data_IF_891799686276
#
_entry.id   IF_891799686276
#
_cell.length_a   1.000
_cell.length_b   1.000
_cell.length_c   1.000
_cell.angle_alpha   90.00
_cell.angle_beta   90.00
_cell.angle_gamma   90.00
#
_symmetry.space_group_name_H-M   'P 1'
#
loop_
_entity.id
_entity.type
_entity.pdbx_description
1 polymer ?
#
# COMPACT_ATOMS: atom_id res chain seq x y z
N UNK A 1 -5.59 -13.13 -20.94
CA UNK A 1 -5.75 -12.15 -21.02
C UNK A 1 -4.01 -10.83 -21.43
N UNK A 2 -3.82 -10.34 -22.37
CA UNK A 2 -2.57 -10.14 -22.83
C UNK A 2 -3.05 -8.35 -22.30
N UNK A 3 -1.54 -7.63 -21.88
CA UNK A 3 -1.86 -6.25 -21.96
C UNK A 3 -2.21 -5.36 -22.89
N UNK A 4 -2.03 -5.87 -24.20
CA UNK A 4 -2.63 -5.63 -25.66
C UNK A 4 -4.13 -5.37 -25.23
N UNK A 5 -4.94 -6.59 -24.73
CA UNK A 5 -6.26 -6.42 -24.74
C UNK A 5 -7.06 -5.84 -23.79
N UNK A 6 -6.46 -4.81 -22.76
CA UNK A 6 -7.03 -4.80 -21.60
C UNK A 6 -6.99 -3.13 -21.68
N UNK A 7 -8.28 -2.95 -21.89
CA UNK A 7 -8.67 -1.20 -22.02
C UNK A 7 -8.09 -0.28 -20.09
N UNK A 8 -7.34 -0.08 -20.22
CA UNK A 8 -6.29 0.92 -19.33
C UNK A 8 -7.75 2.12 -19.00
N UNK A 9 -8.08 2.18 -19.64
CA UNK A 9 -9.53 3.29 -19.61
C UNK A 9 -10.61 3.01 -18.76
N UNK A 10 -10.48 3.06 -17.36
CA UNK A 10 -11.69 2.66 -16.84
C UNK A 10 -13.01 3.12 -17.36
N UNK A 11 -13.41 4.26 -17.59
CA UNK A 11 -14.64 5.32 -17.94
C UNK A 11 -15.35 5.27 -16.51
N UNK A 12 -16.79 5.66 -17.39
CA UNK A 12 -17.26 5.77 -16.39
C UNK A 12 -18.15 5.04 -15.15
N UNK A 13 -18.40 3.95 -15.48
CA UNK A 13 -18.75 2.69 -14.23
C UNK A 13 -18.06 1.32 -15.04
N UNK A 14 -17.24 0.80 -14.25
CA UNK A 14 -16.41 -0.50 -13.89
C UNK A 14 -17.20 -1.75 -13.02
N UNK A 15 -18.11 -2.87 -13.40
CA UNK A 15 -18.44 -3.58 -12.04
C UNK A 15 -16.73 -4.74 -12.06
N UNK A 16 -16.05 -4.31 -11.05
CA UNK A 16 -15.45 -5.01 -10.25
C UNK A 16 -15.85 -5.69 -9.22
N UNK A 17 -15.48 -7.00 -9.20
CA UNK A 17 -15.72 -8.25 -8.67
C UNK A 17 -14.14 -8.79 -7.93
N UNK A 18 -14.47 -9.33 -6.53
CA UNK A 18 -13.72 -10.28 -5.92
C UNK A 18 -12.95 -11.03 -6.93
N UNK A 19 -11.42 -11.19 -7.09
CA UNK A 19 -10.79 -12.16 -7.93
C UNK A 19 -9.82 -13.29 -7.06
N UNK A 20 -9.94 -13.29 -5.32
CA UNK A 20 -9.04 -14.28 -4.76
C UNK A 20 -10.17 -14.99 -4.33
N UNK A 21 -10.53 -16.27 -3.88
CA UNK A 21 -11.39 -17.24 -3.42
C UNK A 21 -12.11 -16.85 -1.92
N UNK A 22 -10.95 -16.90 -1.38
CA UNK A 22 -10.87 -16.46 0.00
C UNK A 22 -12.60 -14.60 -0.13
N UNK A 23 -11.63 -13.61 -1.01
CA UNK A 23 -12.47 -12.85 -1.04
C UNK A 23 -14.31 -12.90 -1.70
N UNK A 24 -14.02 -14.05 -2.31
CA UNK A 24 -15.28 -14.28 -2.81
C UNK A 24 -16.56 -14.87 -1.00
N UNK A 25 -15.82 -16.01 -0.58
CA UNK A 25 -16.57 -16.49 0.77
C UNK A 25 -16.53 -14.96 1.45
N UNK A 26 -15.98 -14.08 1.64
CA UNK A 26 -16.45 -13.09 2.43
C UNK A 26 -17.39 -11.94 1.82
N UNK A 27 -17.56 -11.52 0.34
CA UNK A 27 -18.68 -11.13 -0.29
C UNK A 27 -19.93 -12.07 -0.40
N UNK A 28 -19.94 -13.09 0.05
CA UNK A 28 -21.22 -13.88 -0.20
C UNK A 28 -21.54 -14.22 1.39
N UNK A 29 -20.80 -13.87 2.33
CA UNK A 29 -21.14 -14.09 3.39
C UNK A 29 -21.82 -12.26 3.59
N UNK A 30 -21.31 -11.20 3.50
CA UNK A 30 -21.73 -9.79 3.05
C UNK A 30 -22.91 -9.69 2.51
N UNK A 31 -23.19 -10.64 1.49
CA UNK A 31 -24.60 -10.60 0.65
C UNK A 31 -26.01 -11.52 1.29
N UNK A 32 -25.56 -12.45 1.88
CA UNK A 32 -26.28 -13.06 2.71
C UNK A 32 -27.04 -11.98 4.37
N UNK A 33 -26.35 -11.30 4.62
CA UNK A 33 -26.40 -10.34 5.86
C UNK A 33 -27.04 -9.13 5.48
N UNK A 34 -26.49 -8.80 4.09
CA UNK A 34 -27.65 -7.77 3.49
C UNK A 34 -28.99 -8.47 3.17
N UNK A 35 -29.34 -9.36 2.62
CA UNK A 35 -30.46 -10.35 2.44
C UNK A 35 -31.29 -9.97 3.57
N UNK A 36 -30.50 -10.71 4.90
CA UNK A 36 -31.52 -11.21 5.80
C UNK A 36 -31.68 -9.60 6.65
N UNK A 37 -31.06 -8.64 6.57
CA UNK A 37 -31.44 -7.06 7.04
C UNK A 37 -32.63 -6.51 5.88
N UNK A 38 -32.63 -6.58 4.95
CA UNK A 38 -34.20 -6.47 4.26
C UNK A 38 -35.05 -7.19 4.74
N UNK A 39 -35.05 -8.73 4.68
CA UNK A 39 -36.23 -9.01 5.26
C UNK A 39 -36.76 -9.04 6.59
N UNK A 40 -35.80 -8.75 7.47
CA UNK A 40 -36.11 -8.14 8.76
C UNK A 40 -36.65 -6.64 8.93
N UNK A 41 -36.10 -6.01 8.34
CA UNK A 41 -36.68 -4.62 7.72
C UNK A 41 -37.93 -4.42 7.03
N UNK A 42 -38.77 -5.95 6.82
CA UNK A 42 -39.82 -5.96 6.39
C UNK A 42 -41.09 -5.67 7.52
N UNK A 43 -40.29 -5.92 8.68
CA UNK A 43 -41.20 -5.55 10.09
C UNK A 43 -40.51 -4.74 10.96
N UNK A 44 -39.33 -3.73 11.24
CA UNK A 44 -38.41 -3.22 11.88
C UNK A 44 -37.56 -2.55 10.60
N UNK A 45 -38.01 -0.66 10.08
CA UNK A 45 -36.91 -0.30 9.67
C UNK A 45 -35.69 -0.19 10.14
N UNK A 46 -35.64 -0.32 11.52
CA UNK A 46 -33.90 -0.37 11.97
C UNK A 46 -33.04 -1.67 11.76
N UNK A 47 -33.51 -2.40 11.19
CA UNK A 47 -33.15 -3.75 10.74
C UNK A 47 -32.23 -3.47 9.53
N UNK A 48 -32.43 -1.96 8.92
CA UNK A 48 -31.40 -1.72 7.64
C UNK A 48 -30.12 -1.48 8.36
N UNK A 49 -30.02 -1.58 9.43
CA UNK A 49 -28.18 -1.42 9.82
C UNK A 49 -27.59 -2.77 9.26
N UNK A 50 -28.53 -3.74 9.19
CA UNK A 50 -27.63 -4.92 9.29
C UNK A 50 -27.48 -5.33 7.83
N UNK A 51 -28.38 -4.62 6.91
CA UNK A 51 -28.30 -4.30 5.54
C UNK A 51 -26.98 -3.35 5.24
N UNK A 52 -26.55 -2.50 5.95
CA UNK A 52 -25.70 -1.34 5.63
C UNK A 52 -24.28 -1.93 5.98
N UNK A 53 -24.42 -3.19 6.97
CA UNK A 53 -22.71 -3.65 7.43
C UNK A 53 -22.62 -4.62 5.89
N UNK A 54 -23.85 -5.44 5.52
CA UNK A 54 -23.42 -6.28 4.50
C UNK A 54 -22.68 -5.69 3.53
N UNK A 55 -23.26 -4.51 3.10
CA UNK A 55 -22.89 -3.93 1.66
C UNK A 55 -21.58 -3.66 2.25
N UNK A 56 -21.24 -2.65 3.30
CA UNK A 56 -19.48 -2.36 3.94
C UNK A 56 -18.86 -3.73 3.67
N UNK A 57 -18.83 -4.60 4.10
CA UNK A 57 -18.22 -5.95 4.19
C UNK A 57 -18.06 -6.51 2.53
N UNK A 58 -19.32 -6.19 1.54
CA UNK A 58 -18.94 -6.74 -0.03
C UNK A 58 -17.85 -5.71 -0.63
N UNK A 59 -17.96 -4.31 -0.05
CA UNK A 59 -17.12 -3.21 -0.39
C UNK A 59 -16.06 -3.33 0.05
N UNK A 60 -15.21 -4.08 0.92
CA UNK A 60 -13.97 -4.36 1.60
C UNK A 60 -13.31 -5.17 0.63
N UNK A 61 -14.01 -6.01 0.18
CA UNK A 61 -13.26 -7.34 -0.34
C UNK A 61 -13.18 -7.09 -1.63
N UNK A 62 -14.13 -6.23 -2.53
CA UNK A 62 -13.93 -5.55 -3.59
C UNK A 62 -13.18 -5.12 -4.32
N UNK A 63 -12.53 -5.24 -5.72
CA UNK A 63 -11.03 -4.15 -5.59
C UNK A 63 -11.34 -3.67 -6.24
N UNK A 64 -10.57 -2.43 -6.97
CA UNK A 64 -10.65 -1.48 -7.75
C UNK A 64 -10.21 -2.03 -9.51
N UNK A 65 -10.74 -0.76 -10.15
CA UNK A 65 -11.28 -1.10 -11.46
C UNK A 65 -10.71 -2.07 -12.48
N UNK A 66 -9.02 -1.63 -12.03
CA UNK A 66 -8.44 -2.49 -13.01
C UNK A 66 -7.50 -3.63 -12.05
N UNK A 67 -7.64 -3.75 -10.95
CA UNK A 67 -6.95 -4.69 -10.25
C UNK A 67 -7.40 -6.19 -10.63
N UNK A 68 -8.27 -6.66 -10.75
CA UNK A 68 -8.44 -7.90 -11.09
C UNK A 68 -8.18 -8.19 -12.34
N UNK A 69 -7.90 -7.46 -13.33
CA UNK A 69 -7.80 -7.48 -14.81
C UNK A 69 -6.13 -7.83 -14.66
N UNK A 70 -5.47 -6.55 -13.86
CA UNK A 70 -4.08 -6.67 -13.98
C UNK A 70 -3.40 -7.86 -13.69
N UNK A 71 -3.73 -8.26 -12.03
CA UNK A 71 -3.81 -9.92 -11.48
C UNK A 71 -3.43 -11.23 -12.47
N UNK A 72 -4.61 -11.16 -13.78
CA UNK A 72 -4.91 -12.16 -14.60
C UNK A 72 -3.97 -11.83 -15.64
N UNK A 73 -3.75 -10.29 -16.22
CA UNK A 73 -2.28 -10.43 -16.74
C UNK A 73 -0.58 -10.59 -16.38
N UNK A 74 -0.71 -10.13 -15.02
CA UNK A 74 0.53 -11.11 -14.44
C UNK A 74 0.72 -12.74 -14.21
N UNK A 75 -0.56 -13.57 -14.07
CA UNK A 75 -0.27 -14.76 -14.10
C UNK A 75 -0.24 -15.45 -15.56
N UNK A 76 -0.40 -14.77 -16.49
CA UNK A 76 -0.29 -14.73 -17.83
C UNK A 76 0.75 -14.58 -18.39
N UNK A 77 1.70 -13.53 -18.05
CA UNK A 77 2.75 -12.70 -18.72
C UNK A 77 4.01 -13.43 -18.35
N UNK A 78 4.13 -13.60 -16.83
CA UNK A 78 5.28 -14.21 -16.29
C UNK A 78 4.99 -15.60 -16.68
N UNK A 79 6.22 -16.74 -16.69
CA UNK A 79 6.81 -17.59 -16.62
C UNK A 79 6.08 -18.42 -15.27
N UNK A 80 5.30 -19.43 -15.39
CA UNK A 80 4.67 -19.98 -14.21
C UNK A 80 5.99 -20.76 -13.54
N UNK A 81 7.42 -20.98 -14.06
CA UNK A 81 8.02 -21.71 -13.44
C UNK A 81 8.67 -20.60 -12.32
N UNK A 82 9.04 -19.21 -12.87
CA UNK A 82 9.49 -17.84 -12.18
C UNK A 82 7.84 -18.23 -11.14
N UNK A 83 6.38 -17.94 -11.17
CA UNK A 83 5.82 -17.68 -10.37
C UNK A 83 5.71 -18.85 -9.09
N UNK A 84 5.65 -20.12 -9.39
CA UNK A 84 6.02 -21.06 -9.10
C UNK A 84 7.11 -21.06 -7.44
N UNK A 85 8.59 -20.21 -8.38
CA UNK A 85 9.46 -20.56 -7.70
C UNK A 85 9.12 -19.48 -6.81
N UNK A 86 8.44 -17.97 -6.69
CA UNK A 86 8.28 -17.23 -6.08
C UNK A 86 7.12 -17.44 -4.87
N UNK A 87 6.50 -18.35 -5.58
CA UNK A 87 5.03 -19.04 -4.43
C UNK A 87 5.74 -19.98 -3.22
N UNK A 88 6.65 -20.85 -3.60
CA UNK A 88 7.45 -21.96 -2.79
C UNK A 88 8.42 -21.11 -1.91
N UNK A 89 9.31 -19.84 -2.50
CA UNK A 89 9.77 -18.40 -1.49
C UNK A 89 8.72 -17.71 -0.64
N UNK A 90 7.53 -17.77 -0.51
CA UNK A 90 6.48 -17.00 -0.13
C UNK A 90 5.73 -17.95 0.59
N UNK A 91 4.76 -17.20 1.89
CA UNK A 91 4.37 -18.17 2.76
C UNK A 91 4.52 -17.97 4.03
N UNK A 92 4.04 -18.84 4.61
CA UNK A 92 4.20 -19.34 5.85
C UNK A 92 5.33 -20.34 6.78
N UNK A 93 6.59 -19.63 7.39
CA UNK A 93 7.52 -20.47 7.57
C UNK A 93 7.84 -20.85 8.79
N UNK A 94 7.66 -21.99 9.63
CA UNK A 94 8.22 -22.40 11.02
C UNK A 94 9.50 -22.13 11.21
N UNK A 95 9.99 -21.41 11.80
CA UNK A 95 11.58 -20.68 11.73
C UNK A 95 12.45 -21.59 13.42
N UNK A 96 11.29 -21.03 14.33
CA UNK A 96 11.45 -22.27 15.45
C UNK A 96 10.20 -22.55 16.11
N UNK A 97 10.04 -24.14 16.24
CA UNK A 97 9.06 -24.68 16.81
C UNK A 97 8.63 -24.13 18.48
N UNK A 98 9.55 -24.17 19.17
CA UNK A 98 9.84 -23.93 20.65
C UNK A 98 9.90 -22.79 21.10
N UNK A 99 10.23 -21.94 20.24
CA UNK A 99 10.06 -20.69 20.56
C UNK A 99 8.52 -19.57 19.97
N UNK A 100 7.82 -20.72 19.17
CA UNK A 100 6.88 -20.44 18.62
C UNK A 100 7.31 -19.24 17.12
N UNK A 101 8.60 -19.50 16.59
CA UNK A 101 8.58 -18.09 16.03
C UNK A 101 8.10 -18.69 14.51
N UNK A 102 7.49 -17.64 13.86
CA UNK A 102 7.44 -18.26 12.51
C UNK A 102 7.73 -16.68 11.57
N UNK A 103 7.96 -16.94 10.17
CA UNK A 103 7.98 -15.97 9.70
C UNK A 103 7.18 -16.07 8.03
N UNK A 104 6.54 -14.71 7.68
CA UNK A 104 5.59 -14.76 6.58
C UNK A 104 6.16 -13.47 5.30
N UNK A 105 6.60 -14.48 4.46
CA UNK A 105 6.38 -13.78 3.04
C UNK A 105 5.50 -13.17 2.14
N UNK A 106 4.83 -11.90 1.95
CA UNK A 106 3.27 -11.86 1.44
C UNK A 106 3.77 -13.17 -0.09
N UNK A 107 2.25 -13.84 -0.25
CA UNK A 107 2.10 -14.58 -1.66
C UNK A 107 1.83 -13.81 -2.97
N UNK A 108 1.15 -12.23 -2.29
CA UNK A 108 0.47 -11.76 -3.72
C UNK A 108 0.95 -10.20 -3.23
N UNK A 109 1.81 -9.46 -3.88
CA UNK A 109 2.15 -8.14 -3.42
C UNK A 109 1.59 -7.24 -4.73
N UNK A 110 0.38 -6.50 -4.37
CA UNK A 110 -0.21 -5.42 -5.91
C UNK A 110 1.30 -4.51 -6.16
N UNK A 111 2.05 -4.22 -5.42
CA UNK A 111 3.11 -3.02 -5.65
C UNK A 111 4.26 -4.14 -6.88
N UNK A 112 4.28 -5.32 -6.92
CA UNK A 112 4.89 -6.13 -8.05
C UNK A 112 5.07 -5.99 -9.52
N UNK A 113 6.19 -6.19 -9.79
CA UNK A 113 5.73 -6.49 -11.39
C UNK A 113 4.58 -7.56 -11.85
N UNK A 114 3.89 -6.86 -12.91
CA UNK A 114 2.59 -7.20 -13.56
C UNK A 114 3.44 -7.83 -14.72
N UNK A 115 4.28 -7.20 -15.64
CA UNK A 115 4.59 -7.95 -17.04
C UNK A 115 6.36 -8.07 -16.43
N UNK A 116 6.97 -9.43 -17.25
CA UNK A 116 8.65 -9.71 -17.23
C UNK A 116 9.44 -8.40 -17.48
N UNK A 117 10.34 -8.32 -16.43
CA UNK A 117 11.57 -7.47 -16.27
C UNK A 117 12.74 -8.53 -15.77
N UNK A 118 13.71 -7.35 -16.53
CA UNK A 118 15.14 -8.37 -16.75
C UNK A 118 15.48 -8.69 -15.61
N UNK A 119 16.04 -9.94 -15.10
CA UNK A 119 16.82 -10.20 -14.21
C UNK A 119 18.20 -9.87 -14.21
N UNK A 120 18.73 -10.20 -12.93
CA UNK A 120 20.17 -9.68 -12.37
C UNK A 120 21.42 -9.93 -13.18
N UNK A 121 20.80 -11.16 -14.03
CA UNK A 121 21.84 -11.60 -15.06
C UNK A 121 22.25 -10.96 -16.72
N UNK A 122 21.22 -10.64 -16.72
CA UNK A 122 20.98 -9.90 -17.63
C UNK A 122 21.72 -7.99 -18.16
N UNK A 123 21.53 -7.43 -16.09
CA UNK A 123 22.20 -6.63 -16.28
C UNK A 123 23.59 -5.79 -16.69
N UNK A 124 24.15 -4.69 -17.27
CA UNK A 124 25.44 -4.47 -17.57
C UNK A 124 26.08 -3.49 -16.39
N UNK A 125 26.37 -4.16 -15.40
CA UNK A 125 26.92 -3.69 -14.47
C UNK A 125 27.98 -2.90 -15.02
N UNK A 126 28.63 -2.77 -15.88
CA UNK A 126 29.77 -2.04 -16.47
C UNK A 126 29.61 -0.42 -17.05
N UNK A 127 28.39 -0.96 -17.79
CA UNK A 127 27.58 0.47 -18.22
C UNK A 127 26.21 0.61 -17.53
N UNK A 128 25.95 0.78 -16.01
CA UNK A 128 25.35 1.03 -15.70
C UNK A 128 24.10 2.37 -16.34
N UNK A 129 24.60 3.16 -16.47
CA UNK A 129 23.83 4.53 -17.37
C UNK A 129 23.22 4.12 -18.45
N UNK A 130 24.23 3.20 -19.34
CA UNK A 130 23.65 3.21 -20.70
C UNK A 130 22.30 2.19 -20.64
N UNK A 131 21.96 2.25 -22.52
CA UNK A 131 20.40 1.81 -22.58
C UNK A 131 21.05 -0.08 -21.81
N UNK A 132 19.81 -0.75 -22.12
CA UNK A 132 19.74 -2.00 -21.90
C UNK A 132 19.70 -2.96 -23.07
N UNK A 133 19.51 -3.97 -23.71
CA UNK A 133 19.85 -4.59 -24.99
C UNK A 133 19.88 -3.49 -25.86
N UNK A 134 18.53 -3.40 -26.51
CA UNK A 134 18.24 -1.86 -27.91
C UNK A 134 17.87 -1.20 -27.27
N UNK A 135 17.52 -0.75 -26.02
CA UNK A 135 17.30 0.55 -25.34
C UNK A 135 15.70 0.92 -25.44
N UNK A 136 14.74 0.26 -25.74
CA UNK A 136 13.46 -0.13 -25.47
C UNK A 136 13.54 0.54 -23.97
N UNK A 137 12.33 0.63 -23.82
CA UNK A 137 11.78 0.86 -22.41
C UNK A 137 11.23 -0.19 -22.31
N UNK A 138 11.50 -0.96 -21.10
CA UNK A 138 11.02 -1.89 -20.07
C UNK A 138 9.81 -1.83 -20.36
N UNK A 139 8.79 -3.34 -20.53
CA UNK A 139 7.45 -3.63 -20.63
C UNK A 139 6.48 -2.86 -20.10
N UNK A 140 6.71 -2.83 -18.74
CA UNK A 140 6.01 -1.80 -18.16
C UNK A 140 6.46 -0.27 -18.04
N UNK A 141 6.87 -0.05 -18.94
CA UNK A 141 7.41 1.72 -18.93
C UNK A 141 5.99 2.22 -19.45
N UNK A 142 5.70 3.40 -19.03
CA UNK A 142 4.17 4.35 -19.55
C UNK A 142 3.80 4.33 -20.64
N UNK A 143 5.31 4.47 -21.57
CA UNK A 143 5.61 5.15 -23.04
C UNK A 143 5.12 3.68 -23.90
N UNK A 144 5.26 2.74 -23.05
CA UNK A 144 4.95 1.47 -23.83
C UNK A 144 3.40 0.86 -23.97
N UNK A 145 3.06 0.96 -22.31
CA UNK A 145 1.34 0.26 -22.11
C UNK A 145 0.80 1.60 -21.64
N UNK A 146 1.23 2.32 -21.58
CA UNK A 146 -0.01 3.85 -21.84
C UNK A 146 0.00 3.97 -19.59
N UNK A 147 -0.83 5.13 -19.53
CA UNK A 147 -0.99 5.45 -18.42
C UNK A 147 -2.34 4.48 -17.47
N UNK A 148 -2.89 3.89 -16.59
CA UNK A 148 -3.82 3.30 -16.05
C UNK A 148 -4.89 4.42 -15.74
N UNK A 149 -6.16 4.77 -15.97
CA UNK A 149 -7.33 5.47 -15.92
C UNK A 149 -8.28 4.42 -15.02
N UNK A 150 -8.00 5.04 -13.43
CA UNK A 150 -9.16 3.99 -13.16
C UNK A 150 -10.71 4.59 -12.83
N UNK A 151 -11.55 3.73 -12.99
CA UNK A 151 -12.86 4.19 -13.44
C UNK A 151 -13.48 5.09 -12.38
N UNK A 152 -14.41 6.20 -12.89
CA UNK A 152 -14.81 7.04 -12.21
C UNK A 152 -15.75 6.36 -10.93
N UNK A 153 -16.37 5.29 -10.76
CA UNK A 153 -17.41 4.54 -10.34
C UNK A 153 -16.85 3.55 -9.97
N UNK A 154 -16.96 2.03 -9.28
CA UNK A 154 -17.02 0.96 -9.51
C UNK A 154 -18.24 -0.11 -8.42
N UNK A 155 -18.42 -1.13 -8.18
CA UNK A 155 -18.99 -1.93 -7.59
C UNK A 155 -19.05 -1.15 -5.85
N UNK A 156 -17.98 -0.65 -5.77
CA UNK A 156 -17.67 -0.23 -4.37
C UNK A 156 -18.45 0.75 -4.31
N UNK A 157 -18.72 1.66 -5.51
CA UNK A 157 -19.26 2.93 -5.31
C UNK A 157 -21.27 2.91 -5.17
N UNK A 158 -21.15 1.80 -5.18
CA UNK A 158 -22.72 1.07 -5.79
C UNK A 158 -22.86 0.90 -4.59
N UNK A 159 -22.17 -0.27 -3.90
CA UNK A 159 -22.72 -0.67 -2.50
C UNK A 159 -22.60 0.12 -1.04
N UNK A 160 -21.42 1.06 -1.01
CA UNK A 160 -21.19 2.44 -0.56
C UNK A 160 -22.47 2.86 0.16
N UNK A 161 -22.34 3.53 -1.38
CA UNK A 161 -23.80 4.56 -1.50
C UNK A 161 -24.71 3.94 -0.78
N UNK A 162 -25.33 2.44 -1.21
CA UNK A 162 -26.25 1.61 -0.74
C UNK A 162 -26.28 1.44 1.01
N UNK A 163 -24.99 1.51 1.46
CA UNK A 163 -24.83 1.55 2.98
C UNK A 163 -24.70 2.62 3.49
N UNK A 164 -24.77 3.62 2.72
CA UNK A 164 -25.08 4.78 3.46
C UNK A 164 -26.47 5.29 3.62
N UNK A 165 -27.60 4.72 2.46
CA UNK A 165 -29.07 4.94 2.07
C UNK A 165 -29.31 4.07 3.26
N UNK A 166 -29.07 3.19 3.24
CA UNK A 166 -29.42 2.08 5.05
C UNK A 166 -29.11 2.39 6.30
N UNK A 167 -28.08 2.83 6.17
CA UNK A 167 -27.96 3.71 7.39
C UNK A 167 -28.86 4.72 8.12
N UNK A 168 -28.54 5.53 6.47
CA UNK A 168 -29.19 6.51 7.08
C UNK A 168 -30.62 6.88 7.61
N UNK A 169 -31.70 5.64 6.48
CA UNK A 169 -32.64 5.48 6.92
C UNK A 169 -33.12 4.67 7.99
N UNK A 170 -32.19 3.86 8.39
CA UNK A 170 -32.53 3.00 9.63
C UNK A 170 -32.39 4.09 11.11
N UNK A 171 -31.46 4.89 10.72
CA UNK A 171 -30.71 5.46 11.86
C UNK A 171 -32.17 7.11 12.20
N UNK A 172 -32.57 7.51 11.29
CA UNK A 172 -33.86 8.43 10.62
C UNK A 172 -34.86 7.77 11.80
N UNK A 173 -35.25 6.32 11.00
CA UNK A 173 -36.17 5.73 12.05
C UNK A 173 -36.13 5.44 13.52
N UNK A 174 -34.97 5.35 13.83
CA UNK A 174 -34.79 5.21 15.12
C UNK A 174 -34.93 6.45 15.93
N UNK A 175 -34.45 7.60 15.03
CA UNK A 175 -34.45 9.05 15.65
C UNK A 175 -35.88 9.18 15.94
N UNK A 176 -36.90 9.01 14.99
CA UNK A 176 -38.49 8.88 14.73
C UNK A 176 -39.27 8.08 16.32
N UNK A 177 -38.21 7.66 16.82
CA UNK A 177 -38.90 6.60 17.80
C UNK A 177 -39.23 7.31 18.94
N UNK A 178 -40.27 7.46 20.32
CA UNK A 178 -40.57 7.74 21.23
C UNK A 178 -39.12 7.68 22.08
N UNK A 179 -38.33 6.31 22.14
CA UNK A 179 -37.44 5.40 23.28
C UNK A 179 -36.17 6.38 22.67
N UNK A 180 -35.96 7.19 21.48
CA UNK A 180 -34.70 7.83 20.98
C UNK A 180 -34.54 8.77 22.02
N UNK A 181 -33.29 8.61 23.29
CA UNK A 181 -32.89 9.55 24.05
C UNK A 181 -31.49 10.03 23.71
N UNK A 182 -30.87 10.09 22.68
CA UNK A 182 -29.56 10.33 22.40
C UNK A 182 -29.56 11.79 21.75
N UNK A 183 -30.37 12.14 21.57
CA UNK A 183 -30.27 13.65 21.02
C UNK A 183 -29.41 14.07 19.40
N UNK A 184 -28.64 14.63 19.77
CA UNK A 184 -27.79 15.31 18.46
C UNK A 184 -26.28 14.40 18.36
N UNK A 185 -26.26 13.49 19.31
CA UNK A 185 -24.78 12.08 19.48
C UNK A 185 -24.88 11.44 18.45
N UNK A 186 -25.59 11.05 18.05
CA UNK A 186 -25.85 9.88 16.39
C UNK A 186 -25.91 10.94 15.53
N UNK A 187 -26.19 11.75 15.27
CA UNK A 187 -25.96 12.61 14.06
C UNK A 187 -24.75 13.01 14.07
N UNK A 188 -23.82 13.33 15.02
CA UNK A 188 -22.83 13.91 15.18
C UNK A 188 -21.72 13.32 14.85
N UNK A 189 -21.89 11.73 15.72
CA UNK A 189 -21.05 10.93 15.55
C UNK A 189 -20.39 10.29 13.52
N UNK A 190 -21.89 10.17 13.08
CA UNK A 190 -21.97 9.92 11.33
C UNK A 190 -21.11 11.42 10.74
N UNK A 191 -21.45 12.69 11.25
CA UNK A 191 -21.04 13.50 10.27
C UNK A 191 -19.73 13.45 10.72
N UNK A 192 -19.58 13.29 12.00
CA UNK A 192 -17.72 13.41 12.45
C UNK A 192 -16.78 12.69 11.89
N UNK A 193 -17.53 10.98 11.55
CA UNK A 193 -16.64 9.99 10.63
C UNK A 193 -16.31 10.30 8.88
N UNK A 194 -17.85 10.77 8.54
CA UNK A 194 -17.74 11.39 7.07
C UNK A 194 -16.82 12.51 6.90
N UNK A 195 -16.96 13.44 7.97
CA UNK A 195 -15.32 14.01 7.65
C UNK A 195 -14.27 13.94 7.90
N UNK A 196 -13.80 12.67 8.96
CA UNK A 196 -12.14 11.69 8.59
C UNK A 196 -12.40 11.30 7.55
N UNK A 197 -13.26 10.68 7.25
CA UNK A 197 -12.71 9.99 5.72
C UNK A 197 -12.99 11.12 4.62
N UNK A 198 -13.73 12.19 4.70
CA UNK A 198 -13.19 13.10 3.48
C UNK A 198 -11.67 13.72 3.56
N UNK A 199 -10.92 13.42 4.69
CA UNK A 199 -10.12 14.72 5.01
C UNK A 199 -8.77 13.20 4.64
N UNK A 200 -9.58 12.01 4.32
CA UNK A 200 -8.00 11.19 4.22
C UNK A 200 -8.44 10.38 2.24
N UNK A 201 -9.58 11.10 2.12
CA UNK A 201 -9.92 10.98 0.73
C UNK A 201 -9.48 11.74 -0.12
N UNK A 202 -9.34 13.01 0.54
CA UNK A 202 -8.60 14.31 -0.20
C UNK A 202 -7.18 13.72 -0.37
N UNK A 203 -6.47 13.59 0.77
CA UNK A 203 -5.30 13.54 0.38
C UNK A 203 -4.98 12.05 -0.33
N UNK A 204 -5.43 11.24 -0.60
CA UNK A 204 -5.31 9.68 -1.35
C UNK A 204 -5.94 10.68 -3.04
N UNK A 205 -6.85 11.33 -3.13
CA UNK A 205 -7.48 11.89 -4.52
C UNK A 205 -6.34 13.12 -4.63
N UNK A 206 -5.58 13.53 -4.09
CA UNK A 206 -4.44 14.37 -4.25
C UNK A 206 -3.17 13.41 -4.82
N UNK A 207 -2.73 12.52 -4.25
CA UNK A 207 -1.79 11.88 -4.48
C UNK A 207 -2.28 11.03 -6.04
N UNK A 208 -3.09 10.54 -6.09
CA UNK A 208 -3.44 10.19 -7.78
C UNK A 208 -3.78 11.35 -8.98
N UNK A 209 -4.13 12.20 -8.20
CA UNK A 209 -4.28 13.14 -9.41
C UNK A 209 -2.92 13.61 -9.91
N UNK A 210 -1.88 13.83 -8.95
CA UNK A 210 -0.49 14.09 -8.89
C UNK A 210 0.02 13.16 -10.14
N UNK A 211 0.03 11.92 -9.72
CA UNK A 211 0.60 10.74 -10.44
C UNK A 211 -0.14 10.92 -12.11
N UNK A 212 -1.57 10.90 -12.63
CA UNK A 212 -2.12 11.26 -13.28
C UNK A 212 -1.64 12.79 -14.27
N UNK A 213 -1.84 13.75 -13.66
CA UNK A 213 -1.59 14.81 -14.03
C UNK A 213 0.23 14.55 -14.36
N UNK A 214 1.13 14.16 -14.44
CA UNK A 214 2.30 14.06 -14.45
C UNK A 214 3.15 13.08 -15.37
N UNK A 215 3.22 13.43 -16.54
CA UNK A 215 3.77 12.46 -17.46
C UNK A 215 5.33 12.08 -17.41
N UNK A 216 5.04 10.41 -16.89
CA UNK A 216 6.59 9.69 -17.07
C UNK A 216 7.66 9.90 -18.13
N UNK A 217 8.89 10.59 -17.74
CA UNK A 217 9.92 10.98 -18.58
C UNK A 217 10.64 9.55 -18.99
N UNK A 218 11.40 9.14 -20.06
CA UNK A 218 12.71 8.42 -20.26
C UNK A 218 13.38 8.55 -19.37
N UNK A 219 14.45 7.57 -18.70
CA UNK A 219 15.77 8.26 -18.34
C UNK A 219 16.42 8.72 -19.58
N UNK A 220 16.65 8.14 -20.42
CA UNK A 220 17.81 8.86 -21.81
C UNK A 220 17.38 10.15 -21.87
N UNK A 221 16.23 10.70 -21.70
CA UNK A 221 15.90 12.14 -22.22
C UNK A 221 15.49 12.80 -20.99
N UNK A 222 15.38 12.63 -19.27
CA UNK A 222 15.08 13.13 -18.44
C UNK A 222 15.72 14.28 -18.16
N UNK A 223 15.22 15.69 -17.96
CA UNK A 223 15.64 16.93 -17.72
C UNK A 223 15.51 17.29 -16.35
N UNK A 224 16.43 18.46 -16.18
CA UNK A 224 16.44 19.00 -14.72
C UNK A 224 14.90 19.57 -14.51
N UNK A 225 14.87 19.55 -12.97
CA UNK A 225 13.55 19.94 -12.47
C UNK A 225 12.53 19.02 -11.97
N UNK A 226 11.20 18.09 -11.92
CA UNK A 226 10.32 17.48 -11.06
C UNK A 226 10.12 16.35 -12.12
N UNK A 227 11.27 15.69 -12.59
CA UNK A 227 10.03 14.15 -13.74
C UNK A 227 10.06 13.37 -13.56
N UNK A 228 8.98 12.70 -12.92
CA UNK A 228 7.99 11.28 -13.26
C UNK A 228 8.87 10.27 -13.30
N UNK A 229 9.60 9.69 -13.05
CA UNK A 229 10.53 8.21 -13.56
C UNK A 229 9.38 6.71 -12.94
N UNK A 230 9.51 5.91 -13.88
CA UNK A 230 9.63 4.57 -13.54
C UNK A 230 10.53 3.81 -14.26
N UNK A 231 10.58 2.44 -13.28
CA UNK A 231 11.82 1.90 -13.76
C UNK A 231 12.01 0.70 -12.57
N UNK A 232 13.53 -0.21 -12.80
CA UNK A 232 13.83 -0.99 -12.23
C UNK A 232 15.04 -0.52 -11.42
N UNK A 233 14.79 -1.25 -9.96
CA UNK A 233 15.92 -1.37 -9.05
C UNK A 233 16.96 -1.28 -9.23
N UNK A 234 18.47 -1.51 -9.63
CA UNK A 234 19.57 -1.67 -10.04
C UNK A 234 20.78 -1.26 -8.90
N UNK A 235 22.00 -2.11 -9.07
CA UNK A 235 22.71 -1.70 -8.08
C UNK A 235 23.99 -0.57 -8.39
N UNK A 236 24.26 0.11 -7.50
CA UNK A 236 25.13 1.25 -8.13
C UNK A 236 26.27 0.85 -7.76
N UNK A 237 27.53 1.79 -7.83
CA UNK A 237 29.21 1.18 -7.06
C UNK A 237 29.23 0.80 -6.02
N UNK A 238 28.48 1.89 -5.09
CA UNK A 238 28.55 1.81 -3.51
C UNK A 238 28.12 0.46 -2.88
N UNK A 239 26.90 -0.81 -3.96
CA UNK A 239 26.62 -1.65 -3.31
C UNK A 239 24.62 -1.05 -3.24
N UNK A 240 25.10 -2.38 -1.84
CA UNK A 240 24.16 -2.15 -1.77
C UNK A 240 23.59 -2.75 0.16
N UNK A 241 22.85 -2.92 0.69
CA UNK A 241 22.47 -3.24 2.28
C UNK A 241 22.13 -4.54 2.34
N UNK A 242 22.68 -5.14 3.36
CA UNK A 242 21.87 -6.14 3.73
C UNK A 242 21.29 -5.68 5.29
N UNK A 243 20.26 -5.72 5.60
CA UNK A 243 18.69 -4.84 6.78
C UNK A 243 18.59 -6.14 7.86
N UNK A 244 19.25 -5.73 8.91
CA UNK A 244 19.19 -7.04 9.94
C UNK A 244 18.28 -6.28 11.07
N UNK A 245 17.59 -7.08 11.15
CA UNK A 245 16.30 -6.36 11.72
C UNK A 245 16.19 -6.42 13.45
N UNK A 246 16.32 -5.17 14.12
CA UNK A 246 16.38 -5.29 15.26
C UNK A 246 17.76 -6.22 15.88
N UNK A 247 18.93 -6.08 15.28
CA UNK A 247 20.24 -6.61 16.06
C UNK A 247 20.43 -8.09 15.43
N UNK A 248 19.16 -8.72 15.13
CA UNK A 248 19.16 -10.17 14.92
C UNK A 248 19.96 -10.66 13.44
N UNK A 249 20.68 -10.98 13.51
CA UNK A 249 21.14 -12.35 11.81
C UNK A 249 20.51 -12.38 11.30
N UNK A 250 19.49 -13.72 11.67
CA UNK A 250 18.92 -14.40 11.17
C UNK A 250 17.52 -13.49 10.55
N UNK A 251 17.52 -12.21 11.12
CA UNK A 251 15.92 -12.10 10.75
C UNK A 251 17.04 -10.78 9.76
N UNK A 252 17.70 -11.49 8.86
CA UNK A 252 18.58 -10.74 7.47
C UNK A 252 17.39 -10.58 6.50
N UNK A 253 17.85 -9.44 5.18
CA UNK A 253 17.36 -9.33 4.15
C UNK A 253 18.18 -8.79 3.14
N UNK A 254 18.75 -9.33 2.27
CA UNK A 254 19.97 -8.84 1.32
C UNK A 254 19.31 -7.78 0.45
N UNK A 255 20.23 -7.37 -0.32
CA UNK A 255 19.93 -6.78 -1.58
C UNK A 255 18.97 -5.44 -1.69
N UNK A 256 19.03 -4.60 -0.46
CA UNK A 256 17.87 -3.64 0.11
C UNK A 256 18.61 -2.19 -0.47
N UNK A 257 17.71 -1.56 -1.02
CA UNK A 257 18.17 -0.02 -1.09
C UNK A 257 17.86 1.00 -0.25
N UNK A 258 16.36 0.59 0.17
CA UNK A 258 15.32 1.52 1.03
C UNK A 258 14.78 0.37 2.16
N UNK A 259 14.93 0.57 3.50
CA UNK A 259 13.88 0.08 4.34
C UNK A 259 13.68 0.77 4.95
N UNK A 260 12.65 0.01 6.24
CA UNK A 260 11.86 0.40 7.22
C UNK A 260 11.42 -0.68 7.86
N UNK A 261 11.93 -0.74 9.27
CA UNK A 261 11.23 -1.94 9.96
C UNK A 261 10.57 -1.53 11.46
N UNK A 262 9.43 -2.30 11.99
CA UNK A 262 9.21 -1.88 13.26
C UNK A 262 8.99 -3.36 13.64
N UNK A 263 9.27 -2.88 15.36
CA UNK A 263 9.06 -3.77 16.07
C UNK A 263 7.59 -3.54 17.12
N UNK A 264 6.64 -4.35 17.08
CA UNK A 264 5.44 -4.27 17.96
C UNK A 264 5.34 -5.42 18.84
N UNK A 265 4.93 -4.81 19.81
CA UNK A 265 4.46 -6.48 21.11
C UNK A 265 3.01 -6.09 21.46
N UNK A 266 2.40 -7.12 21.55
CA UNK A 266 0.90 -7.70 22.10
C UNK A 266 1.30 -6.86 23.53
N UNK A 267 0.68 -5.97 23.80
CA UNK A 267 0.62 -5.56 25.70
C UNK A 267 -1.09 -6.28 25.95
N UNK A 268 -1.26 -6.52 26.84
CA UNK A 268 -2.33 -6.93 27.77
C UNK A 268 -2.11 -6.35 28.94
N UNK A 269 -3.23 -5.75 29.38
CA UNK A 269 -3.84 -5.14 30.51
C UNK A 269 -4.90 -5.97 31.12
N UNK A 270 -5.35 -5.84 31.88
CA UNK A 270 -6.28 -6.10 32.60
C UNK A 270 -6.75 -4.93 33.38
N UNK A 271 -8.43 -4.19 32.70
CA UNK A 271 -9.12 -3.35 33.28
C UNK A 271 -10.36 -4.36 33.97
N UNK A 272 -10.42 -3.06 34.86
CA UNK A 272 -12.12 -3.40 35.66
C UNK A 272 -13.02 -2.81 34.88
N UNK A 273 -14.33 -3.60 34.52
CA UNK A 273 -15.28 -2.98 33.92
C UNK A 273 -16.37 -3.25 35.04
N UNK A 274 -17.82 -2.68 34.67
CA UNK A 274 -18.82 -2.56 35.86
C UNK A 274 -19.10 -4.16 36.06
N UNK A 275 -19.25 -5.21 35.06
CA UNK A 275 -19.16 -6.61 35.18
C UNK A 275 -18.26 -7.67 35.34
N UNK A 276 -16.70 -6.86 35.95
CA UNK A 276 -16.07 -7.66 36.23
C UNK A 276 -14.76 -7.34 35.51
N UNK A 277 -13.66 -7.90 35.55
CA UNK A 277 -12.46 -7.76 35.08
C UNK A 277 -11.83 -8.14 33.36
N UNK A 278 -11.97 -7.66 32.24
CA UNK A 278 -11.78 -7.42 30.91
C UNK A 278 -10.18 -7.58 30.59
N UNK A 279 -9.77 -8.85 30.45
CA UNK A 279 -7.76 -8.31 29.28
C UNK A 279 -8.42 -7.73 28.11
N UNK A 280 -7.41 -6.13 27.95
CA UNK A 280 -7.58 -5.46 27.00
C UNK A 280 -6.33 -5.78 26.13
N UNK A 281 -6.18 -6.39 25.08
CA UNK A 281 -4.62 -6.16 24.25
C UNK A 281 -4.42 -5.33 23.21
N UNK A 282 -3.38 -4.70 23.02
CA UNK A 282 -3.39 -3.86 21.72
C UNK A 282 -1.83 -4.21 21.30
N UNK A 283 -1.63 -4.51 20.28
CA UNK A 283 0.01 -4.02 19.46
C UNK A 283 0.05 -2.51 19.79
N UNK A 284 1.57 -2.01 20.44
CA UNK A 284 2.18 -1.04 20.97
C UNK A 284 3.91 -1.33 19.38
N UNK A 285 3.87 -0.17 18.88
CA UNK A 285 5.48 -0.16 18.21
C UNK A 285 5.96 0.33 19.01
N UNK A 286 7.44 -0.34 19.53
CA UNK A 286 8.27 0.06 20.70
C UNK A 286 9.47 0.67 20.19
N UNK A 287 9.78 0.01 18.81
CA UNK A 287 11.35 0.11 17.76
C UNK A 287 10.48 0.00 16.49
N UNK A 288 11.84 1.19 16.09
CA UNK A 288 11.84 1.16 14.50
C UNK A 288 12.74 1.92 14.11
N UNK A 289 13.29 1.38 12.80
CA UNK A 289 14.10 1.70 11.98
C UNK A 289 13.99 1.79 10.65
N UNK A 290 15.00 3.17 9.99
CA UNK A 290 14.90 2.99 8.32
C UNK A 290 16.23 3.61 8.26
N UNK A 291 16.15 3.37 6.96
CA UNK A 291 17.58 3.88 6.04
C UNK A 291 17.26 3.29 4.87
N UNK A 292 18.48 3.54 4.25
CA UNK A 292 18.43 3.26 2.37
C UNK A 292 19.71 3.59 2.04
N UNK A 293 20.57 3.51 0.88
CA UNK A 293 21.35 3.67 0.00
C UNK A 293 21.14 4.12 -0.87
N UNK A 294 22.09 4.79 -2.14
CA UNK A 294 21.68 5.49 -3.65
C UNK A 294 21.20 4.07 -4.23
N UNK A 295 20.52 3.98 -5.44
CA UNK A 295 20.50 2.60 -6.41
C UNK A 295 20.46 3.51 -7.94
N UNK A 296 20.46 3.36 -8.84
CA UNK A 296 20.14 3.09 -10.25
C UNK A 296 18.97 2.92 -10.66
N UNK A 297 17.89 3.24 -10.80
CA UNK A 297 16.28 3.32 -11.48
C UNK A 297 17.11 3.66 -13.11
N UNK A 298 16.09 1.93 -13.56
CA UNK A 298 16.76 1.91 -14.59
C UNK A 298 15.32 1.55 -15.53
N UNK A 299 15.19 2.72 -16.44
CA UNK A 299 13.88 1.99 -17.20
C UNK A 299 13.51 1.07 -18.94
N UNK A 300 15.11 0.64 -19.41
CA UNK A 300 15.27 0.18 -20.16
C UNK A 300 16.20 0.86 -21.03
N UNK A 301 15.75 2.19 -20.99
CA UNK A 301 16.69 3.15 -21.92
C UNK A 301 18.23 3.72 -21.53
N UNK A 302 18.07 3.74 -20.52
CA UNK A 302 19.19 4.20 -19.64
C UNK A 302 19.05 4.03 -18.11
N UNK A 303 20.09 4.38 -17.29
CA UNK A 303 20.38 4.33 -15.67
C UNK A 303 20.17 5.91 -15.01
N UNK A 304 19.75 5.84 -13.68
CA UNK A 304 19.62 7.34 -13.21
C UNK A 304 20.07 6.99 -11.80
N UNK A 305 20.54 7.72 -11.28
CA UNK A 305 21.15 7.80 -10.06
C UNK A 305 19.92 8.65 -9.07
N UNK A 306 19.72 7.76 -8.18
CA UNK A 306 18.55 8.28 -7.18
C UNK A 306 18.83 8.39 -5.63
N UNK A 307 19.13 9.10 -5.04
CA UNK A 307 19.09 9.15 -3.12
C UNK A 307 17.88 8.81 -2.40
N UNK A 308 17.77 7.36 -1.88
CA UNK A 308 16.75 7.08 -1.51
C UNK A 308 16.69 7.49 -0.19
N UNK A 309 17.83 7.82 0.69
CA UNK A 309 17.58 8.82 1.75
C UNK A 309 17.53 9.64 1.84
N UNK A 310 17.35 10.84 0.46
CA UNK A 310 16.68 12.30 0.56
C UNK A 310 15.56 11.93 0.55
N UNK A 311 14.47 11.50 0.28
CA UNK A 311 13.40 11.10 -0.41
C UNK A 311 12.61 11.50 1.52
N UNK A 312 11.59 12.38 1.67
CA UNK A 312 10.85 12.70 3.02
C UNK A 312 9.20 11.47 2.75
N UNK A 313 8.81 11.02 1.16
CA UNK A 313 7.90 10.57 1.61
C UNK A 313 8.33 8.96 0.47
N UNK A 314 8.54 7.81 1.75
CA UNK A 314 8.67 7.00 0.62
C UNK A 314 7.41 5.88 1.01
N UNK A 315 7.01 5.24 0.33
CA UNK A 315 5.64 4.03 0.18
C UNK A 315 6.65 2.74 -0.35
N UNK A 316 6.93 1.91 0.46
CA UNK A 316 6.79 0.82 0.15
C UNK A 316 5.86 -0.47 -0.23
N UNK A 317 4.92 0.26 0.08
CA UNK A 317 3.43 -0.96 -0.27
C UNK A 317 3.51 -1.88 0.24
N UNK A 318 3.02 -3.27 0.16
CA UNK A 318 3.04 -4.55 1.66
C UNK A 318 4.72 -4.59 1.94
N UNK A 319 4.79 -5.31 3.34
CA UNK A 319 5.67 -5.35 3.67
C UNK A 319 6.19 -6.36 3.11
N UNK A 320 7.79 -6.76 3.08
CA UNK A 320 8.65 -8.05 2.14
C UNK A 320 8.21 -9.17 2.91
N UNK A 321 8.89 -9.42 4.44
CA UNK A 321 8.57 -10.35 5.53
C UNK A 321 8.15 -9.75 6.72
N UNK A 322 7.34 -10.67 7.76
CA UNK A 322 7.16 -10.36 9.13
C UNK A 322 7.55 -11.60 9.82
N UNK A 323 8.53 -11.12 10.71
CA UNK A 323 8.45 -12.05 11.94
C UNK A 323 7.81 -11.88 12.88
N UNK A 324 6.67 -13.20 13.61
CA UNK A 324 5.74 -13.45 14.35
C UNK A 324 6.42 -14.41 15.84
N UNK A 325 6.59 -14.00 17.12
CA UNK A 325 7.03 -15.00 17.94
C UNK A 325 6.35 -14.77 19.35
N UNK A 326 6.15 -15.46 20.25
CA UNK A 326 5.28 -16.04 21.54
C UNK A 326 6.71 -15.32 22.15
N UNK A 327 7.96 -15.31 22.09
CA UNK A 327 8.74 -14.20 23.08
C UNK A 327 9.61 -13.49 22.04
N UNK A 328 10.01 -12.39 22.71
CA UNK A 328 11.30 -11.69 21.76
C UNK A 328 12.68 -12.69 21.73
N UNK A 329 13.08 -12.20 20.81
CA UNK A 329 14.12 -12.79 20.15
C UNK A 329 15.50 -13.76 21.49
N UNK A 330 15.20 -12.89 22.15
CA UNK A 330 16.08 -14.29 23.06
C UNK A 330 14.61 -13.61 24.86
N UNK A 331 15.25 -15.13 25.80
CA UNK A 331 14.53 -15.24 26.78
C UNK A 331 14.92 -13.79 27.61
N UNK A 332 16.27 -13.16 27.63
CA UNK A 332 16.97 -12.20 28.10
C UNK A 332 15.89 -10.91 27.75
N UNK A 333 15.76 -10.88 26.55
CA UNK A 333 15.13 -9.75 25.93
C UNK A 333 13.57 -9.76 26.29
N UNK A 334 13.01 -10.61 26.43
CA UNK A 334 11.33 -11.27 26.93
C UNK A 334 11.43 -10.92 28.39
N UNK A 335 12.41 -10.78 29.38
CA UNK A 335 12.43 -10.80 30.82
C UNK A 335 12.42 -9.13 30.99
N UNK A 336 13.07 -8.39 29.98
CA UNK A 336 13.63 -6.78 30.00
C UNK A 336 12.08 -6.19 29.31
N UNK A 337 11.98 -6.92 28.08
CA UNK A 337 10.15 -6.48 27.62
C UNK A 337 9.14 -6.75 28.70
N UNK A 338 8.98 -7.45 29.66
CA UNK A 338 7.83 -7.69 30.41
C UNK A 338 8.33 -6.92 31.58
N UNK A 339 9.53 -6.69 32.15
CA UNK A 339 10.08 -5.74 33.29
C UNK A 339 9.47 -4.42 32.72
N UNK A 340 9.87 -3.36 31.57
CA UNK A 340 9.42 -2.46 31.56
C UNK A 340 7.95 -2.22 30.91
N UNK A 341 7.23 -3.21 30.55
CA UNK A 341 5.27 -3.10 30.24
C UNK A 341 4.75 -3.23 31.89
N UNK A 342 5.60 -3.82 32.87
CA UNK A 342 4.83 -4.25 33.51
C UNK A 342 5.37 -3.04 34.80
N UNK A 343 6.47 -2.53 34.25
CA UNK A 343 6.88 -0.70 35.56
C UNK A 343 6.24 0.30 34.83
N UNK A 344 6.14 0.55 33.39
CA UNK A 344 5.44 1.73 32.74
C UNK A 344 3.93 1.54 32.72
N UNK A 345 3.15 0.67 33.08
CA UNK A 345 1.57 0.53 32.98
C UNK A 345 0.84 -1.20 33.34
N UNK A 346 1.61 -1.67 34.07
CA UNK A 346 0.92 -3.17 34.35
C UNK A 346 0.86 -4.00 33.26
N UNK A 347 1.24 -4.13 32.10
CA UNK A 347 0.97 -4.76 31.12
C UNK A 347 2.01 -5.88 30.73
N UNK A 348 1.05 -6.80 30.77
CA UNK A 348 1.93 -8.11 29.97
C UNK A 348 2.35 -8.18 28.63
N UNK A 349 3.32 -8.65 28.34
CA UNK A 349 3.30 -8.74 26.92
C UNK A 349 3.42 -10.01 26.46
N UNK A 350 2.67 -10.60 25.41
CA UNK A 350 1.81 -12.07 25.01
C UNK A 350 3.01 -11.92 23.54
N UNK A 351 2.64 -11.51 22.83
CA UNK A 351 3.49 -11.56 21.35
C UNK A 351 4.05 -10.58 20.59
N UNK A 352 5.05 -10.59 19.65
CA UNK A 352 6.18 -10.11 19.59
C UNK A 352 5.85 -10.25 17.99
N UNK A 353 6.19 -8.86 17.09
CA UNK A 353 5.82 -8.57 15.51
C UNK A 353 7.59 -7.96 15.00
N UNK A 354 7.59 -8.66 14.19
CA UNK A 354 8.63 -7.71 13.41
C UNK A 354 8.12 -7.77 12.27
N UNK A 355 8.33 -6.54 11.25
CA UNK A 355 7.68 -6.36 10.09
C UNK A 355 8.55 -5.54 9.34
N UNK A 356 9.37 -6.41 8.12
CA UNK A 356 9.99 -4.78 7.32
C UNK A 356 9.51 -4.81 5.89
N UNK A 357 9.50 -3.60 5.77
CA UNK A 357 9.04 -2.69 4.33
C UNK A 357 10.95 -2.10 3.85
N UNK A 358 10.19 -2.55 2.29
CA UNK A 358 11.20 -1.70 1.40
C UNK A 358 11.66 -2.06 0.19
N UNK A 359 12.84 -1.76 -0.55
CA UNK A 359 13.05 -1.77 -1.41
C UNK A 359 14.21 -2.27 -2.23
N UNK A 360 13.80 -3.71 -2.87
CA UNK A 360 14.79 -4.55 -3.19
C UNK A 360 15.64 -4.78 -4.90
N UNK A 361 16.93 -4.98 -5.13
CA UNK A 361 17.31 -4.86 -6.42
C UNK A 361 16.06 -5.87 -6.91
N UNK A 362 15.80 -5.43 -8.57
CA UNK A 362 14.90 -5.71 -9.06
C UNK A 362 13.59 -5.24 -9.08
N UNK A 363 13.42 -4.76 -8.02
CA UNK A 363 11.43 -4.44 -7.95
C UNK A 363 11.53 -3.35 -8.60
N UNK A 364 9.97 -3.44 -8.94
CA UNK A 364 9.42 -1.92 -10.00
C UNK A 364 9.63 -0.66 -8.41
N UNK A 365 10.03 0.49 -9.34
CA UNK A 365 9.96 1.88 -8.65
C UNK A 365 9.64 2.95 -9.49
N UNK A 366 8.17 3.95 -8.59
CA UNK A 366 7.83 4.90 -9.09
C UNK A 366 8.81 5.90 -8.40
N UNK A 367 9.08 7.03 -9.12
CA UNK A 367 9.80 8.61 -8.67
C UNK A 367 9.30 9.29 -9.23
N UNK A 368 8.91 10.07 -8.27
CA UNK A 368 8.51 11.66 -8.17
C UNK A 368 9.52 12.51 -7.61
N UNK A 369 10.61 12.78 -8.46
CA UNK A 369 12.00 13.26 -7.40
C UNK A 369 12.23 14.72 -8.12
N UNK A 370 13.10 15.52 -7.73
CA UNK A 370 14.14 16.44 -8.25
C UNK A 370 15.08 16.03 -8.72
N UNK A 371 15.01 16.09 -10.20
CA UNK A 371 16.43 16.03 -11.11
C UNK A 371 17.58 17.30 -10.73
N UNK A 372 18.93 16.98 -10.12
CA UNK A 372 19.31 18.02 -10.01
C UNK A 372 21.25 17.72 -10.71
N UNK A 373 21.69 18.83 -11.29
CA UNK A 373 22.95 18.63 -11.55
C UNK A 373 23.71 17.58 -10.97
N UNK A 374 24.79 17.10 -10.98
CA UNK A 374 26.16 16.42 -10.04
C UNK A 374 27.13 17.30 -10.30
N UNK A 375 28.13 17.04 -9.18
CA UNK A 375 29.30 17.70 -9.36
C UNK A 375 29.71 17.01 -10.08
N UNK A 376 31.03 18.33 -10.49
CA UNK A 376 32.02 17.00 -11.40
C UNK A 376 33.18 16.39 -10.46
N UNK A 377 32.98 16.49 -9.08
CA UNK A 377 33.56 15.96 -8.54
C UNK A 377 32.74 14.16 -7.97
N UNK A 378 31.66 14.13 -8.46
CA UNK A 378 30.78 13.27 -8.22
C UNK A 378 31.42 12.60 -8.96
N UNK A 379 31.51 12.90 -10.36
CA UNK A 379 31.81 12.50 -12.00
C UNK A 379 32.54 11.39 -12.12
N UNK A 380 33.77 11.94 -11.98
CA UNK A 380 35.19 11.51 -11.35
C UNK A 380 35.33 10.39 -10.53
N UNK A 381 35.00 10.87 -9.60
CA UNK A 381 34.32 9.66 -8.04
C UNK A 381 33.96 8.41 -8.73
N UNK A 382 32.46 8.83 -9.11
CA UNK A 382 32.25 6.96 -10.27
C UNK A 382 33.07 6.80 -11.71
N UNK A 383 33.85 7.97 -12.13
CA UNK A 383 34.65 7.34 -13.56
C UNK A 383 33.86 8.02 -14.80
N UNK A 384 32.53 8.89 -14.89
CA UNK A 384 31.98 8.75 -15.49
C UNK A 384 32.48 10.10 -16.32
N UNK A 385 32.61 9.67 -18.18
CA UNK A 385 32.77 10.86 -19.01
C UNK A 385 32.11 12.13 -19.34
N UNK A 386 30.42 11.35 -18.40
CA UNK A 386 30.06 12.98 -18.95
C UNK A 386 29.44 12.77 -20.34
N UNK A 387 29.48 11.89 -20.70
CA UNK A 387 29.15 11.96 -22.19
C UNK A 387 27.47 11.86 -22.39
N UNK A 388 27.18 10.71 -21.66
CA UNK A 388 25.92 10.51 -21.32
C UNK A 388 24.90 11.59 -20.27
N UNK A 389 23.70 12.14 -20.99
CA UNK A 389 22.73 13.02 -20.44
C UNK A 389 22.42 12.76 -18.73
N UNK A 390 21.63 11.63 -18.97
CA UNK A 390 21.15 10.91 -17.61
C UNK A 390 22.11 10.51 -16.95
N UNK A 391 23.46 10.64 -16.96
CA UNK A 391 24.33 10.21 -15.81
C UNK A 391 25.01 11.48 -15.31
N UNK A 392 25.24 12.64 -15.65
CA UNK A 392 25.53 13.87 -15.03
C UNK A 392 24.95 14.43 -13.92
N UNK A 393 23.29 13.89 -13.96
CA UNK A 393 22.09 14.43 -13.41
C UNK A 393 21.53 13.14 -12.32
N UNK A 394 20.96 13.56 -10.95
CA UNK A 394 20.69 12.41 -9.79
C UNK A 394 19.14 13.16 -9.49
N UNK A 395 18.37 12.09 -8.70
CA UNK A 395 17.26 11.95 -8.71
C UNK A 395 17.22 12.51 -6.78
N UNK A 396 16.52 13.71 -6.52
CA UNK A 396 16.65 13.78 -4.95
C UNK A 396 15.09 14.21 -4.45
N UNK A 397 15.01 13.84 -2.93
CA UNK A 397 13.59 14.09 -2.76
C UNK A 397 13.27 15.04 -1.34
N UNK A 398 14.33 15.80 -1.35
CA UNK A 398 14.38 16.85 0.19
C UNK A 398 13.62 17.65 -0.30
N UNK A 399 13.54 18.41 -1.44
CA UNK A 399 12.62 19.54 -1.66
C UNK A 399 11.16 19.06 -2.63
N UNK A 400 10.65 20.08 -2.48
CA UNK A 400 8.57 19.62 -2.93
C UNK A 400 8.65 20.99 -3.94
N UNK A 401 8.50 21.11 -4.82
CA UNK A 401 7.94 22.33 -5.64
C UNK A 401 6.01 22.27 -5.47
N UNK A 402 6.05 23.72 -6.33
CA UNK A 402 4.56 24.14 -5.79
C UNK A 402 3.73 23.26 -6.70
N UNK A 403 2.60 22.77 -6.09
CA UNK A 403 1.84 21.83 -6.92
C UNK A 403 2.05 20.22 -6.82
N UNK A 404 3.70 19.63 -6.43
CA UNK A 404 4.24 18.47 -6.94
C UNK A 404 5.10 17.93 -5.19
N UNK A 405 4.44 16.90 -4.81
CA UNK A 405 5.47 16.09 -3.64
C UNK A 405 5.66 15.20 -4.46
N UNK A 406 7.56 15.30 -3.75
CA UNK A 406 8.35 14.43 -3.78
C UNK A 406 8.36 13.19 -3.16
N UNK A 407 8.13 12.10 -3.78
CA UNK A 407 7.91 10.44 -3.70
C UNK A 407 8.25 9.52 -4.13
N UNK A 408 8.93 8.57 -3.56
CA UNK A 408 9.20 6.97 -3.77
C UNK A 408 8.52 6.19 -3.58
N UNK A 409 7.86 5.16 -4.48
CA UNK A 409 7.05 3.80 -4.30
C UNK A 409 7.65 3.00 -4.71
N UNK A 410 7.47 1.85 -4.09
CA UNK A 410 7.18 0.34 -5.03
C UNK A 410 6.79 0.48 -6.08
N UNK A 411 6.60 -0.06 -6.83
CA UNK A 411 5.61 -0.44 -7.87
C UNK A 411 5.49 0.45 -9.00
N UNK A 412 5.33 -0.33 -10.43
CA UNK A 412 4.97 0.87 -11.57
C UNK A 412 4.03 1.86 -11.49
N UNK A 413 3.50 2.66 -12.39
CA UNK A 413 2.89 3.45 -12.54
C UNK A 413 1.43 2.57 -12.96
N UNK A 414 1.56 1.17 -13.68
CA UNK A 414 0.62 0.43 -14.04
C UNK A 414 0.12 -0.08 -12.59
N UNK A 415 0.79 -0.46 -11.61
CA UNK A 415 0.86 -1.08 -10.49
C UNK A 415 -0.11 -0.44 -9.32
N UNK A 416 0.45 0.87 -9.14
CA UNK A 416 0.15 1.52 -8.21
C UNK A 416 -1.61 2.21 -9.01
N UNK A 417 -1.45 2.77 -10.21
CA UNK A 417 -2.17 3.93 -10.07
C UNK A 417 -3.58 2.40 -10.42
N UNK A 418 -3.16 1.15 -11.51
CA UNK A 418 -4.31 -0.02 -11.34
C UNK A 418 -4.78 -0.34 -10.21
N UNK A 419 -3.84 -0.54 -9.27
CA UNK A 419 -5.22 -0.69 -7.68
C UNK A 419 -5.99 0.12 -6.97
N UNK A 420 -5.55 1.22 -7.66
CA UNK A 420 -6.17 2.43 -6.76
C UNK A 420 -7.27 2.73 -7.50
N UNK A 421 -8.57 3.36 -6.58
CA UNK A 421 -9.51 3.93 -6.79
C UNK A 421 -9.45 5.10 -7.39
N UNK A 422 -10.38 5.12 -7.85
CA UNK A 422 -10.79 6.92 -8.51
C UNK A 422 -10.61 7.53 -7.19
N UNK A 423 -10.34 9.45 -7.75
CA UNK A 423 -10.46 10.83 -7.10
C UNK A 423 -12.17 10.73 -6.21
N UNK A 424 -12.90 10.33 -7.45
CA UNK A 424 -14.50 10.46 -6.96
C UNK A 424 -14.96 9.67 -6.23
N UNK A 425 -14.31 8.35 -6.09
CA UNK A 425 -14.96 7.47 -4.85
C UNK A 425 -13.87 8.10 -3.66
N UNK A 426 -12.90 8.54 -3.68
CA UNK A 426 -12.24 8.94 -2.11
C UNK A 426 -12.71 10.21 -2.01
N UNK A 427 -13.41 10.77 -2.47
CA UNK A 427 -14.57 12.22 -2.02
C UNK A 427 -15.80 11.74 -2.26
N UNK A 428 -16.47 11.81 -2.88
CA UNK A 428 -18.01 11.77 -3.17
C UNK A 428 -18.49 10.74 -1.94
N UNK A 429 -17.64 9.78 -1.28
CA UNK A 429 -18.94 8.29 -0.61
C UNK A 429 -18.29 9.17 0.64
N UNK A 430 -17.59 9.70 1.19
CA UNK A 430 -17.06 10.23 2.68
C UNK A 430 -18.55 11.63 2.70
N UNK A 431 -18.24 12.24 1.61
CA UNK A 431 -19.42 13.94 1.59
C UNK A 431 -20.25 13.47 1.60
N UNK A 432 -21.25 12.00 1.20
CA UNK A 432 -22.07 11.55 1.14
C UNK A 432 -22.42 11.11 2.66
N UNK A 433 -21.44 10.82 3.50
CA UNK A 433 -21.92 10.22 4.57
C UNK A 433 -21.63 11.24 5.71
N UNK A 434 -21.08 12.10 5.25
CA UNK A 434 -20.70 13.84 6.19
C UNK A 434 -22.26 14.25 6.25
N UNK A 435 -22.79 14.44 4.57
CA UNK A 435 -23.88 15.34 4.68
C UNK A 435 -25.09 14.34 5.11
N UNK A 436 -25.24 13.13 4.90
CA UNK A 436 -26.45 12.61 5.75
C UNK A 436 -26.28 12.72 6.76
N UNK A 437 -25.14 13.16 7.37
CA UNK A 437 -25.18 12.55 9.22
C UNK A 437 -25.44 14.31 9.64
N UNK A 438 -25.36 15.26 8.97
CA UNK A 438 -25.44 16.61 9.26
C UNK A 438 -27.38 16.48 9.13
N UNK A 439 -27.81 15.64 7.76
CA UNK A 439 -29.30 16.05 7.41
C UNK A 439 -29.75 15.86 8.72
N UNK A 440 -29.30 14.22 9.44
CA UNK A 440 -30.02 13.94 10.57
C UNK A 440 -30.04 14.74 11.71
N UNK A 441 -29.03 15.91 12.00
CA UNK A 441 -29.39 16.81 12.93
C UNK A 441 -30.80 17.40 12.66
N UNK A 442 -31.47 17.45 11.49
CA UNK A 442 -32.97 18.22 11.24
C UNK A 442 -34.05 17.26 11.76
N UNK A 443 -33.55 15.88 12.52
CA UNK A 443 -35.07 15.21 13.12
C UNK A 443 -34.00 15.13 14.46
N UNK A 444 -33.23 15.34 14.77
CA UNK A 444 -32.39 15.44 16.59
C UNK A 444 -33.09 16.41 17.32
#
# INVERSE_FOLDING_TARGET
MNIEELDLNGGTFKASFPYHWISWIVWVIGLLITLFGFMLALSDTVALIMSSIGFVVMSMVTPGSLQGSLHKVRQNAIDPAELQAKADASGLSIDNWWMQQTSYVPTNDPSDWILPAPGPTTWDNSNRYGPHGDGSPLPEHPVKVGTPTPATMTMVTVYISAAIVCLLVALAAMMSSDEYTSGMLVPGVVAGLGLILTIVGYFKSKMLSQMLDTPTSLVRSVAVGNPELVGQVRPINEGCLTVVVDGNKDMAVGNMVGYRWTYEQLQCRTVKTDEGTKEECNWVTVRSDRGGCPFILHDGTGGIRVNTSSFKRTDYGQYLKRWDGAYAQTLGKQIMAQAVAGLLGGARVKQHRWTLYGLRLGNPVYVLGQTKPRSSSDLQAEGLDGTLPNSIIEVWGNEDAPGVKCTLQRGTELANIGSSRSGFEYLALPILLMLGGLGLFGLA
#
